data_IF_849627080006
#
_entry.id   IF_849627080006
#
_cell.length_a   1.000
_cell.length_b   1.000
_cell.length_c   1.000
_cell.angle_alpha   90.00
_cell.angle_beta   90.00
_cell.angle_gamma   90.00
#
_symmetry.space_group_name_H-M   'P 1'
#
loop_
_entity.id
_entity.type
_entity.pdbx_description
1 polymer ?
#
# COMPACT_ATOMS: atom_id res chain seq x y z
N UNK A 1 -16.98 4.94 7.35
CA UNK A 1 -16.07 4.84 8.75
C UNK A 1 -14.30 4.34 8.64
N UNK A 2 -13.50 4.56 8.65
CA UNK A 2 -12.09 4.29 8.66
C UNK A 2 -12.30 2.52 9.40
N UNK A 3 -12.31 1.82 9.32
CA UNK A 3 -12.06 0.40 9.77
C UNK A 3 -10.28 0.52 10.54
N UNK A 4 -10.52 0.72 11.81
CA UNK A 4 -9.13 0.38 12.82
C UNK A 4 -9.39 -0.45 12.99
N UNK A 5 -7.91 -1.25 12.66
CA UNK A 5 -7.61 -2.82 12.88
C UNK A 5 -6.89 -2.65 14.86
N UNK A 6 -7.54 -3.58 15.40
CA UNK A 6 -6.82 -3.43 16.88
C UNK A 6 -5.28 -4.49 16.51
N UNK A 7 -4.20 -3.76 17.25
CA UNK A 7 -3.24 -4.76 17.21
C UNK A 7 -3.00 -5.72 18.38
N UNK A 8 -2.60 -7.07 17.55
CA UNK A 8 -2.29 -8.27 18.65
C UNK A 8 -1.03 -8.08 18.49
N UNK A 9 -0.55 -8.16 20.13
CA UNK A 9 0.94 -8.52 20.16
C UNK A 9 1.87 -9.62 19.22
N UNK A 10 0.73 -10.48 18.62
CA UNK A 10 1.47 -11.73 17.56
C UNK A 10 1.43 -11.31 16.34
N UNK A 11 0.72 -10.43 16.30
CA UNK A 11 0.86 -10.68 14.69
C UNK A 11 1.19 -8.88 14.21
N UNK A 12 2.46 -8.96 13.57
CA UNK A 12 3.12 -7.95 12.96
C UNK A 12 2.85 -7.58 10.93
N UNK A 13 2.30 -8.80 10.51
CA UNK A 13 2.40 -8.56 9.06
C UNK A 13 0.73 -7.99 8.54
N UNK A 14 0.48 -7.10 7.77
CA UNK A 14 -0.23 -5.98 7.34
C UNK A 14 -0.56 -6.16 6.01
N UNK A 15 -1.62 -6.94 5.29
CA UNK A 15 -2.12 -6.70 3.99
C UNK A 15 -2.50 -4.86 4.29
N UNK A 16 -2.42 -3.87 3.72
CA UNK A 16 -2.68 -2.72 3.21
C UNK A 16 -2.92 -2.14 2.06
N UNK A 17 -4.28 -1.23 2.11
CA UNK A 17 -4.53 -0.70 0.58
C UNK A 17 -4.75 0.67 1.16
N UNK A 18 -4.47 1.41 0.24
CA UNK A 18 -5.05 2.64 0.01
C UNK A 18 -5.19 3.30 -1.42
N UNK A 19 -6.70 4.08 -1.83
CA UNK A 19 -7.09 4.37 -3.34
C UNK A 19 -6.84 5.95 -3.31
N UNK A 20 -6.52 6.28 -4.63
CA UNK A 20 -6.54 8.12 -4.70
C UNK A 20 -8.08 8.11 -4.94
N UNK A 21 -8.53 9.91 -4.22
CA UNK A 21 -10.24 10.16 -4.02
C UNK A 21 -10.91 9.69 -6.00
N UNK A 22 -11.65 9.16 -5.94
CA UNK A 22 -12.81 9.04 -6.92
C UNK A 22 -11.35 8.29 -8.41
N UNK A 23 -11.03 7.26 -7.65
CA UNK A 23 -10.26 6.54 -8.42
C UNK A 23 -9.34 7.17 -9.83
N UNK A 24 -9.08 8.43 -9.09
CA UNK A 24 -7.55 9.21 -10.50
C UNK A 24 -6.85 8.85 -10.36
N UNK A 25 -5.93 8.87 -11.71
CA UNK A 25 -4.47 8.04 -11.48
C UNK A 25 -3.51 9.06 -11.30
N UNK A 26 -3.55 9.61 -9.80
CA UNK A 26 -2.61 10.86 -9.05
C UNK A 26 -1.41 10.19 -9.14
N UNK A 27 -1.13 9.25 -8.74
CA UNK A 27 0.33 8.44 -9.05
C UNK A 27 1.03 8.75 -10.44
N UNK A 28 0.41 8.54 -11.70
CA UNK A 28 0.56 8.21 -12.50
C UNK A 28 0.78 10.02 -13.04
N UNK A 29 -0.41 10.41 -13.06
CA UNK A 29 -0.16 11.96 -13.45
C UNK A 29 0.75 12.73 -12.89
N UNK A 30 1.71 12.61 -11.99
CA UNK A 30 2.20 13.42 -11.28
C UNK A 30 3.38 12.69 -10.80
N UNK A 31 3.59 11.38 -11.78
CA UNK A 31 5.09 10.71 -11.63
C UNK A 31 5.34 10.45 -10.07
N UNK A 32 4.37 9.99 -8.98
CA UNK A 32 4.61 9.85 -7.73
C UNK A 32 5.90 8.72 -7.25
N UNK A 33 6.27 7.65 -7.85
CA UNK A 33 6.59 6.29 -7.79
C UNK A 33 7.95 6.89 -7.13
N UNK A 34 8.49 7.64 -7.18
CA UNK A 34 9.62 8.30 -6.26
C UNK A 34 9.73 8.30 -5.11
N UNK A 35 8.24 9.18 -4.73
CA UNK A 35 7.98 9.45 -3.55
C UNK A 35 7.39 8.00 -2.31
N UNK A 36 7.07 7.14 -3.49
CA UNK A 36 6.55 6.37 -2.64
C UNK A 36 7.76 5.32 -2.65
N UNK A 37 8.48 4.94 -3.25
CA UNK A 37 9.76 4.07 -2.68
C UNK A 37 10.89 5.23 -1.78
N UNK A 38 11.03 6.28 -1.62
CA UNK A 38 10.98 7.26 -0.41
C UNK A 38 10.40 6.77 1.37
N UNK A 39 9.41 7.01 0.99
CA UNK A 39 8.31 6.87 1.83
C UNK A 39 8.66 5.40 2.03
N UNK A 40 8.75 4.48 1.14
CA UNK A 40 9.05 2.81 1.84
C UNK A 40 10.58 2.39 2.35
N UNK A 41 11.53 3.75 2.18
CA UNK A 41 12.93 3.17 2.69
C UNK A 41 12.96 4.25 3.99
N UNK A 42 11.96 5.09 4.25
CA UNK A 42 11.63 5.51 5.60
C UNK A 42 10.94 4.48 6.53
N UNK A 43 10.10 3.63 5.94
CA UNK A 43 9.28 2.53 6.57
C UNK A 43 10.58 2.01 7.00
N UNK A 44 11.39 1.20 6.53
CA UNK A 44 12.82 0.54 6.78
C UNK A 44 13.83 1.01 7.76
N UNK A 45 13.57 2.43 7.62
CA UNK A 45 14.49 3.05 8.43
C UNK A 45 14.03 3.09 10.16
N UNK A 46 12.63 2.94 9.80
CA UNK A 46 11.91 2.71 11.42
C UNK A 46 12.00 1.19 11.89
N UNK A 47 12.72 0.02 11.38
CA UNK A 47 12.74 -1.11 11.56
C UNK A 47 11.50 -2.01 11.10
N UNK A 48 10.48 -1.38 10.20
CA UNK A 48 9.07 -1.84 9.07
C UNK A 48 10.27 -2.52 8.24
N UNK A 49 9.55 -3.69 7.50
CA UNK A 49 10.08 -4.56 6.73
C UNK A 49 9.10 -4.22 5.38
N UNK A 50 9.15 -4.01 4.47
CA UNK A 50 7.96 -4.29 3.22
C UNK A 50 8.48 -6.11 2.65
N UNK A 51 7.47 -6.81 2.42
CA UNK A 51 7.32 -8.31 2.11
C UNK A 51 6.69 -8.42 1.22
N UNK A 52 5.87 -7.26 0.68
CA UNK A 52 5.74 -7.79 -1.00
C UNK A 52 4.60 -5.59 -1.11
N UNK A 53 4.52 -5.66 -2.62
CA UNK A 53 4.09 -4.36 -2.92
C UNK A 53 3.43 -4.30 -4.68
N UNK A 54 2.20 -3.81 -4.70
CA UNK A 54 2.33 -3.20 -6.15
C UNK A 54 1.74 -1.69 -6.07
N UNK A 55 2.29 -0.59 -6.62
CA UNK A 55 2.16 0.43 -7.20
C UNK A 55 1.37 0.96 -8.28
N UNK A 56 -0.14 1.00 -8.19
CA UNK A 56 -0.80 1.10 -9.29
C UNK A 56 -0.73 2.40 -9.65
N UNK A 57 -1.27 2.77 -10.67
CA UNK A 57 -1.80 4.49 -11.14
C UNK A 57 -2.19 5.19 -10.03
N UNK A 58 -3.19 4.45 -9.35
CA UNK A 58 -4.00 4.84 -8.57
C UNK A 58 -4.77 4.58 -7.32
N UNK A 59 -3.73 3.65 -7.00
CA UNK A 59 -3.69 3.15 -5.26
C UNK A 59 -2.34 1.90 -5.37
N UNK A 60 -2.25 1.93 -4.04
CA UNK A 60 -0.91 1.08 -3.35
C UNK A 60 -1.65 -0.29 -2.77
N UNK A 61 -1.10 -1.56 -2.95
CA UNK A 61 -1.53 -2.54 -2.37
C UNK A 61 0.03 -2.48 -1.31
N UNK A 62 0.47 -2.82 -0.44
CA UNK A 62 0.97 -3.25 0.19
C UNK A 62 1.08 -4.33 1.37
N UNK A 63 2.04 -5.34 1.37
CA UNK A 63 2.83 -6.63 2.68
C UNK A 63 3.26 -5.91 3.13
N UNK A 64 2.96 -5.57 4.36
CA UNK A 64 4.23 -4.55 5.48
C UNK A 64 4.16 -5.30 7.06
N UNK A 65 5.33 -5.82 7.56
CA UNK A 65 5.51 -5.93 8.64
C UNK A 65 6.28 -5.07 9.11
N UNK A 66 5.32 -4.99 10.53
CA UNK A 66 5.04 -3.75 11.35
C UNK A 66 5.83 -4.02 12.65
N UNK A 67 6.88 -3.26 12.72
CA UNK A 67 7.78 -3.26 14.04
C UNK A 67 6.45 -2.64 15.03
N UNK A 68 7.25 -3.72 16.33
CA UNK A 68 6.41 -3.36 17.51
C UNK A 68 6.42 -2.35 18.33
N UNK A 69 6.92 -1.29 17.82
CA UNK A 69 6.91 -0.27 18.57
C UNK A 69 6.38 0.83 17.45
N UNK A 70 5.71 0.74 16.37
CA UNK A 70 4.52 1.25 15.52
C UNK A 70 3.29 1.01 15.55
N UNK A 71 2.58 1.56 14.44
CA UNK A 71 1.20 1.58 14.93
C UNK A 71 0.87 1.60 13.26
N UNK A 72 0.42 0.54 12.37
CA UNK A 72 0.13 0.14 11.35
C UNK A 72 -0.94 1.05 10.77
N UNK A 73 -1.62 1.67 10.92
CA UNK A 73 -3.00 2.71 11.41
C UNK A 73 -2.38 4.53 11.22
N UNK A 74 -0.88 4.58 12.15
CA UNK A 74 -0.58 5.71 12.35
C UNK A 74 0.33 5.45 10.91
N UNK A 75 1.06 4.55 10.53
CA UNK A 75 2.20 4.27 9.17
C UNK A 75 1.26 4.87 7.89
N UNK A 76 0.29 4.48 8.08
CA UNK A 76 -0.92 4.70 6.75
C UNK A 76 -1.20 5.79 6.57
N UNK A 77 -2.09 6.23 7.86
CA UNK A 77 -2.28 7.45 8.19
C UNK A 77 -1.01 8.93 7.46
N UNK A 78 -0.05 9.06 7.94
CA UNK A 78 1.29 9.36 7.95
C UNK A 78 1.79 9.12 6.67
N UNK A 79 1.97 8.03 5.70
CA UNK A 79 2.27 7.98 4.44
C UNK A 79 1.36 8.78 3.34
N UNK A 80 -0.17 8.57 3.58
CA UNK A 80 -0.77 9.79 2.68
C UNK A 80 -1.09 10.67 3.17
N UNK A 81 -0.77 11.23 4.16
CA UNK A 81 -0.30 12.99 4.62
C UNK A 81 0.56 13.59 3.31
N UNK A 82 1.81 12.37 3.75
CA UNK A 82 2.94 12.94 3.01
C UNK A 82 2.95 12.95 1.61
N UNK A 83 2.60 11.54 1.07
CA UNK A 83 2.33 11.67 -0.63
C UNK A 83 0.79 12.44 -0.72
N UNK A 84 0.31 12.95 -0.25
CA UNK A 84 -0.75 13.73 -0.64
C UNK A 84 0.01 15.48 -0.63
N UNK A 85 0.35 16.08 0.09
CA UNK A 85 1.23 17.00 -0.20
C UNK A 85 2.30 17.32 -1.30
N UNK A 86 2.64 15.98 -1.90
CA UNK A 86 3.84 15.92 -3.17
C UNK A 86 2.93 15.78 -4.29
N UNK A 87 1.14 15.26 -4.21
CA UNK A 87 0.54 14.72 -5.24
C UNK A 87 0.33 16.27 -5.35
N UNK A 88 -0.28 17.23 -4.72
CA UNK A 88 -0.74 17.98 -4.60
C UNK A 88 0.28 19.53 -5.42
N UNK A 89 1.53 19.60 -4.84
CA UNK A 89 2.65 20.16 -5.21
C UNK A 89 2.98 20.31 -6.54
N UNK A 90 2.76 18.66 -7.09
CA UNK A 90 3.31 18.55 -8.11
C UNK A 90 1.99 18.73 -9.30
N UNK A 91 0.92 18.71 -9.10
CA UNK A 91 -0.51 19.15 -9.33
C UNK A 91 -0.49 20.45 -9.81
N UNK A 92 0.07 21.46 -8.82
CA UNK A 92 0.29 22.78 -8.62
C UNK A 92 1.50 22.90 -10.12
N UNK A 93 2.30 22.65 -10.07
CA UNK A 93 3.87 22.82 -10.65
C UNK A 93 3.23 22.28 -12.35
N UNK A 94 2.25 21.52 -12.57
CA UNK A 94 1.82 20.52 -13.95
C UNK A 94 0.56 21.42 -14.18
N UNK A 95 0.19 22.17 -13.47
CA UNK A 95 -0.90 23.78 -13.74
C UNK A 95 -2.49 22.30 -14.07
N UNK A 96 -2.42 21.52 -13.49
CA UNK A 96 -3.90 20.26 -13.58
C UNK A 96 -4.95 21.43 -12.58
N UNK A 97 -5.21 22.24 -13.00
CA UNK A 97 -6.50 22.91 -12.34
C UNK A 97 -7.63 22.21 -11.96
N UNK A 98 -8.15 21.67 -13.14
CA UNK A 98 -9.09 20.80 -13.00
C UNK A 98 -9.06 19.87 -12.09
N UNK A 99 -8.32 19.28 -12.08
CA UNK A 99 -7.96 17.70 -10.87
C UNK A 99 -7.88 18.74 -9.28
N UNK A 100 -6.97 19.86 -9.13
CA UNK A 100 -6.83 20.51 -8.06
C UNK A 100 -8.39 20.91 -7.25
N UNK A 101 -8.92 21.72 -8.58
CA UNK A 101 -10.19 22.16 -8.41
C UNK A 101 -11.37 20.93 -7.73
N UNK A 102 -11.21 19.59 -8.41
CA UNK A 102 -11.85 18.28 -8.06
C UNK A 102 -11.18 18.07 -6.73
N UNK A 103 -10.72 18.03 -6.35
CA UNK A 103 -9.41 17.66 -5.38
C UNK A 103 -10.37 18.44 -4.00
N UNK A 104 -10.59 19.56 -4.08
CA UNK A 104 -10.70 20.85 -3.42
C UNK A 104 -11.79 20.51 -3.12
N UNK A 105 -13.42 20.52 -3.81
CA UNK A 105 -14.00 20.56 -4.13
C UNK A 105 -14.96 19.32 -3.12
N UNK A 106 -14.01 17.97 -3.13
CA UNK A 106 -14.63 17.38 -2.53
C UNK A 106 -14.35 17.30 -0.75
N UNK A 107 -13.61 18.26 -0.21
CA UNK A 107 -14.04 18.58 0.79
C UNK A 107 -14.92 18.82 1.84
N UNK A 108 -15.54 18.10 2.88
CA UNK A 108 -16.60 18.30 3.67
C UNK A 108 -16.19 19.32 4.53
N UNK A 109 -17.16 20.40 4.96
CA UNK A 109 -16.99 21.66 5.58
C UNK A 109 -16.41 21.60 7.15
N UNK A 110 -16.42 20.52 7.39
CA UNK A 110 -15.81 19.00 8.85
C UNK A 110 -14.59 19.08 8.77
N UNK A 111 -13.68 19.09 7.33
CA UNK A 111 -12.30 19.11 7.16
C UNK A 111 -12.33 20.45 7.00
N UNK A 112 -12.57 21.29 6.01
CA UNK A 112 -11.99 22.90 5.96
C UNK A 112 -12.03 23.23 7.30
N UNK A 113 -12.68 23.02 8.39
CA UNK A 113 -12.60 23.57 9.50
C UNK A 113 -11.30 23.10 10.58
N UNK A 114 -10.68 21.69 9.64
CA UNK A 114 -9.35 21.30 10.67
C UNK A 114 -8.23 21.43 9.36
N UNK A 115 -8.54 22.39 8.34
CA UNK A 115 -7.30 22.90 7.62
C UNK A 115 -6.93 22.56 6.10
N UNK A 116 -8.04 21.25 6.24
CA UNK A 116 -7.60 20.17 5.13
C UNK A 116 -8.34 20.94 3.65
N UNK A 117 -7.00 21.12 2.99
CA UNK A 117 -7.56 22.14 1.03
C UNK A 117 -8.07 21.24 0.21
N UNK A 118 -7.34 19.86 0.23
CA UNK A 118 -7.65 18.66 -0.93
C UNK A 118 -7.87 17.58 -0.45
N UNK A 119 -8.96 16.72 -0.87
CA UNK A 119 -8.82 15.28 -0.76
C UNK A 119 -8.56 14.40 -1.72
N UNK A 120 -7.17 13.99 -1.48
CA UNK A 120 -6.17 13.41 -2.50
C UNK A 120 -6.67 11.76 -2.75
N UNK A 121 -7.08 11.48 -1.39
CA UNK A 121 -7.17 9.98 -0.99
C UNK A 121 -8.41 9.50 -0.48
N UNK A 122 -9.21 8.37 -0.90
CA UNK A 122 -10.44 7.65 -0.09
C UNK A 122 -9.84 7.73 1.24
N UNK A 123 -11.20 8.38 2.03
CA UNK A 123 -11.12 8.04 3.51
C UNK A 123 -10.76 6.74 3.99
N UNK A 124 -11.36 5.69 3.72
CA UNK A 124 -11.08 4.64 4.40
C UNK A 124 -9.52 3.59 3.52
N UNK A 125 -8.70 3.18 4.54
CA UNK A 125 -7.46 2.44 3.89
C UNK A 125 -8.07 1.07 4.29
N UNK A 126 -8.02 0.11 3.64
CA UNK A 126 -8.59 -1.41 3.96
C UNK A 126 -7.20 -1.77 4.84
N UNK A 127 -6.79 -2.34 5.44
CA UNK A 127 -6.09 -2.87 6.26
C UNK A 127 -5.95 -4.13 6.99
N UNK A 128 -5.83 -5.81 6.48
CA UNK A 128 -5.72 -6.63 7.26
C UNK A 128 -4.65 -7.40 7.73
N UNK A 129 -4.60 -7.67 8.59
CA UNK A 129 -3.47 -8.94 9.88
C UNK A 129 -3.96 -10.10 9.15
N UNK A 130 -2.71 -10.34 8.49
CA UNK A 130 -2.05 -11.67 7.82
C UNK A 130 -2.32 -12.62 9.17
N UNK A 131 -3.25 -13.53 9.71
CA UNK A 131 -2.94 -14.63 10.60
C UNK A 131 -2.54 -15.43 10.33
N UNK A 132 -2.20 -16.11 9.03
CA UNK A 132 -1.94 -17.22 8.61
C UNK A 132 -1.36 -17.76 7.43
N UNK A 133 -0.39 -18.56 7.12
CA UNK A 133 0.48 -18.01 5.66
C UNK A 133 -0.61 -18.01 4.55
N UNK A 134 -1.07 -18.98 4.35
CA UNK A 134 -2.31 -19.29 3.07
C UNK A 134 -2.69 -17.94 2.85
N UNK A 135 -3.44 -16.99 4.04
CA UNK A 135 -4.17 -15.80 3.89
C UNK A 135 -2.63 -14.87 3.01
N UNK A 136 -1.49 -14.63 4.06
CA UNK A 136 -0.55 -13.95 3.54
C UNK A 136 -0.07 -13.96 1.42
N UNK A 137 -0.35 -15.48 1.13
CA UNK A 137 0.17 -15.80 0.03
C UNK A 137 -1.23 -15.43 -0.38
N UNK A 138 -2.15 -15.60 -0.44
CA UNK A 138 -3.58 -15.27 -1.35
C UNK A 138 -3.60 -13.84 -1.74
N UNK A 139 -2.87 -12.81 -0.48
CA UNK A 139 -2.86 -10.96 -0.91
C UNK A 139 -1.45 -11.14 -1.65
N UNK A 140 -0.68 -12.20 -1.40
CA UNK A 140 1.05 -11.88 -2.11
C UNK A 140 0.61 -12.21 -3.92
N UNK A 141 -0.30 -13.17 -4.10
CA UNK A 141 -0.38 -13.47 -5.19
C UNK A 141 -1.67 -12.46 -5.80
N UNK A 142 -2.59 -11.66 -5.27
CA UNK A 142 -3.64 -10.76 -5.37
C UNK A 142 -2.55 -9.16 -5.73
N UNK A 143 -1.59 -9.02 -4.85
CA UNK A 143 -0.78 -7.52 -4.95
C UNK A 143 0.08 -8.14 -6.52
N UNK A 144 0.39 -9.14 -6.77
CA UNK A 144 1.67 -9.63 -8.10
C UNK A 144 0.64 -9.72 -9.06
N UNK A 145 -0.82 -10.01 -9.37
CA UNK A 145 -1.45 -10.10 -10.51
C UNK A 145 -2.12 -8.84 -10.99
N UNK A 146 -2.45 -7.69 -10.04
CA UNK A 146 -3.50 -6.55 -9.73
C UNK A 146 -2.70 -6.25 -11.45
N UNK A 147 -1.61 -5.74 -11.79
CA UNK A 147 -0.98 -4.86 -13.02
C UNK A 147 -1.97 -5.86 -14.40
N UNK A 148 -1.71 -7.25 -14.16
CA UNK A 148 -2.83 -7.74 -15.18
C UNK A 148 -3.27 -8.35 -15.32
N UNK A 149 -4.62 -7.82 -14.40
CA UNK A 149 -5.90 -8.20 -14.15
C UNK A 149 -6.85 -7.27 -14.94
N UNK A 150 -8.07 -7.71 -15.32
CA UNK A 150 -9.47 -7.19 -15.27
C UNK A 150 -8.85 -5.69 -16.50
N UNK A 151 -9.23 -4.62 -15.59
CA UNK A 151 -9.34 -3.28 -17.34
C UNK A 151 -7.59 -3.17 -17.08
N UNK A 152 -6.41 -3.20 -16.55
CA UNK A 152 -5.03 -2.94 -15.78
C UNK A 152 -4.64 -2.80 -17.28
N UNK A 153 -4.72 -4.40 -17.10
CA UNK A 153 -3.37 -5.00 -18.85
C UNK A 153 -1.78 -4.12 -19.35
N UNK A 154 -1.34 -3.85 -17.53
CA UNK A 154 -0.09 -2.93 -17.27
C UNK A 154 0.89 -3.42 -18.09
N UNK A 155 0.75 -4.67 -17.79
CA UNK A 155 1.81 -5.59 -18.25
C UNK A 155 1.61 -6.86 -19.21
N UNK A 156 2.53 -7.59 -19.90
CA UNK A 156 2.09 -8.77 -20.26
C UNK A 156 2.23 -9.80 -18.80
N UNK A 157 3.40 -9.95 -18.13
CA UNK A 157 3.28 -10.83 -16.90
C UNK A 157 3.09 -9.91 -15.63
N UNK A 158 3.22 -10.26 -14.87
CA UNK A 158 2.83 -9.89 -13.18
C UNK A 158 4.94 -9.28 -12.94
N UNK A 159 6.22 -10.05 -13.27
CA UNK A 159 7.22 -9.74 -13.40
C UNK A 159 7.70 -8.81 -14.25
N UNK A 160 6.87 -8.63 -15.52
CA UNK A 160 7.12 -7.51 -16.41
C UNK A 160 6.19 -6.13 -15.92
N UNK A 161 5.85 -5.80 -14.53
CA UNK A 161 5.78 -4.58 -14.16
C UNK A 161 6.57 -4.02 -13.05
N UNK A 162 6.76 -3.11 -13.59
CA UNK A 162 8.25 -2.70 -12.72
C UNK A 162 8.17 -2.02 -11.39
N UNK A 163 6.92 -1.57 -11.15
CA UNK A 163 6.88 -1.10 -9.56
C UNK A 163 5.18 -2.22 -8.80
N UNK A 164 6.18 -3.29 -8.90
CA UNK A 164 5.93 -4.18 -8.34
C UNK A 164 7.05 -5.58 -7.55
N UNK A 165 6.43 -6.12 -6.21
CA UNK A 165 7.46 -6.76 -5.98
C UNK A 165 7.55 -8.52 -6.49
N UNK A 166 7.02 -8.25 -7.58
CA UNK A 166 6.87 -9.63 -8.57
C UNK A 166 8.13 -10.11 -9.12
N UNK A 167 8.74 -9.55 -9.01
CA UNK A 167 10.20 -10.35 -9.75
C UNK A 167 10.93 -10.59 -8.68
N UNK A 168 10.80 -10.33 -7.53
CA UNK A 168 11.57 -10.60 -6.13
C UNK A 168 11.48 -12.46 -5.85
N UNK A 169 9.84 -12.74 -5.74
CA UNK A 169 9.31 -13.50 -5.56
C UNK A 169 9.40 -14.75 -6.34
N UNK A 170 9.84 -14.48 -8.27
CA UNK A 170 9.72 -15.11 -9.17
C UNK A 170 11.24 -15.49 -9.14
N UNK A 171 11.71 -14.44 -9.18
CA UNK A 171 13.54 -14.85 -9.83
C UNK A 171 14.15 -14.75 -8.27
N UNK A 172 14.24 -14.74 -7.29
CA UNK A 172 14.89 -14.33 -5.86
C UNK A 172 15.80 -12.80 -6.08
N UNK A 173 15.35 -11.88 -6.97
CA UNK A 173 15.62 -10.70 -7.62
C UNK A 173 15.50 -9.23 -6.86
N UNK A 174 16.17 -8.44 -6.20
CA UNK A 174 15.77 -7.69 -5.33
C UNK A 174 15.26 -6.38 -6.62
N UNK A 175 14.90 -5.71 -6.06
CA UNK A 175 13.99 -4.66 -6.76
C UNK A 175 14.86 -3.30 -6.23
N UNK A 176 15.29 -2.69 -7.75
CA UNK A 176 16.58 -1.75 -7.67
C UNK A 176 16.32 -0.57 -6.97
N UNK A 177 15.15 -0.31 -6.26
CA UNK A 177 14.59 1.00 -5.51
C UNK A 177 14.41 0.65 -4.20
N UNK A 178 14.46 -0.49 -3.78
CA UNK A 178 13.97 -0.46 -2.47
C UNK A 178 14.44 -2.41 -2.12
N UNK A 179 15.52 -2.71 -0.55
CA UNK A 179 15.25 -3.83 -0.68
C UNK A 179 13.91 -4.29 0.15
N UNK A 180 13.60 -5.77 -0.53
CA UNK A 180 11.97 -6.21 0.00
C UNK A 180 12.79 -7.63 1.25
N UNK A 181 12.07 -7.61 1.87
CA UNK A 181 12.50 -9.03 2.80
C UNK A 181 11.50 -9.76 2.75
N UNK A 182 11.94 -11.28 2.23
CA UNK A 182 10.58 -12.52 1.74
C UNK A 182 10.05 -12.77 2.99
N UNK A 183 8.36 -12.89 3.35
CA UNK A 183 8.08 -12.83 4.48
C UNK A 183 8.37 -13.71 5.56
N UNK A 184 8.80 -15.18 5.06
CA UNK A 184 9.56 -15.92 5.08
C UNK A 184 10.83 -15.76 6.49
N UNK A 185 11.03 -14.50 5.71
CA UNK A 185 12.72 -13.79 6.65
C UNK A 185 12.61 -12.85 7.94
N UNK A 186 11.24 -12.26 7.97
CA UNK A 186 10.63 -11.22 8.88
C UNK A 186 10.32 -11.91 10.25
N UNK A 187 10.60 -12.78 10.40
CA UNK A 187 11.29 -13.80 11.83
C UNK A 187 9.00 -13.93 12.37
N UNK A 188 7.75 -13.98 11.87
CA UNK A 188 6.87 -14.49 11.85
C UNK A 188 7.13 -16.16 11.70
N UNK A 189 6.50 -16.95 12.69
CA UNK A 189 6.20 -18.28 12.39
C UNK A 189 4.66 -18.26 12.31
N UNK A 190 4.07 -18.69 11.06
CA UNK A 190 3.04 -18.73 10.85
C UNK A 190 2.91 -20.14 11.29
N UNK A 191 2.17 -20.75 12.30
CA UNK A 191 1.72 -21.77 13.01
C UNK A 191 0.66 -22.46 11.61
N UNK A 192 0.82 -23.59 10.65
CA UNK A 192 0.73 -24.41 9.67
C UNK A 192 -1.51 -24.62 10.75
N UNK A 193 -2.35 -24.23 9.88
CA UNK A 193 -3.55 -24.20 10.34
C UNK A 193 -3.54 -25.75 10.07
N UNK A 194 -3.80 -26.71 11.84
CA UNK A 194 -4.38 -27.36 11.69
C UNK A 194 -5.74 -28.35 11.20
N UNK A 195 -5.53 -28.75 10.24
CA UNK A 195 -6.24 -29.54 9.44
C UNK A 195 -6.82 -30.50 9.93
N UNK A 196 -7.59 -30.64 10.95
CA UNK A 196 -7.93 -31.54 12.10
C UNK A 196 -9.58 -31.38 11.03
N UNK A 197 -9.62 -32.82 10.10
CA UNK A 197 -10.73 -33.40 9.93
C UNK A 197 -11.06 -34.09 10.61
N UNK A 198 -12.10 -33.80 11.58
CA UNK A 198 -12.88 -34.80 11.66
C UNK A 198 -13.90 -35.47 10.92
N UNK A 199 -13.45 -36.61 10.16
CA UNK A 199 -14.08 -37.83 9.83
C UNK A 199 -14.77 -38.21 10.98
N UNK A 200 -15.90 -38.61 11.68
CA UNK A 200 -16.73 -39.90 11.90
C UNK A 200 -18.41 -38.97 11.76
#
# INVERSE_FOLDING_TARGET
MSVKVNHSEDIQTYFCTFTCFNWLHLFDITNLYDELYKWFNILKQRGNQIEGFVVMPNHLHLLLFVNKNENVNKILANGKRFLAYEIVNRLELLEHHEILSQLSNAITQKERERNKKHRVFEISSDIKACYTEEFLLQKLNYIHNNPISGKWNLAATPEDYFHSSATFYTFNKQHPLINLTHYKDSGIIYNASSASGNDT
#
